data_IF_060613813180
#
_entry.id   IF_060613813180
#
_cell.length_a   1.000
_cell.length_b   1.000
_cell.length_c   1.000
_cell.angle_alpha   90.00
_cell.angle_beta   90.00
_cell.angle_gamma   90.00
#
_symmetry.space_group_name_H-M   'P 1'
#
loop_
_entity.id
_entity.type
_entity.pdbx_description
1 polymer ?
#
# COMPACT_ATOMS: atom_id res chain seq x y z
N UNK A 1 -0.87 -6.93 -1.58
CA UNK A 1 0.24 -8.04 -0.92
C UNK A 1 1.64 -8.72 -1.17
N UNK A 2 1.31 -9.73 -1.79
CA UNK A 2 2.52 -10.40 -2.31
C UNK A 2 3.73 -9.42 -2.93
N UNK A 3 3.24 -8.60 -3.88
CA UNK A 3 3.94 -7.75 -4.86
C UNK A 3 5.10 -6.90 -3.58
N UNK A 4 4.74 -6.50 -2.77
CA UNK A 4 5.27 -5.79 -1.52
C UNK A 4 6.50 -6.32 -1.04
N UNK A 5 6.28 -7.84 -1.28
CA UNK A 5 7.25 -8.91 -0.68
C UNK A 5 8.69 -9.23 -1.13
N UNK A 6 8.34 -7.70 -2.48
CA UNK A 6 9.40 -8.19 -2.92
C UNK A 6 10.80 -6.57 -2.85
N UNK A 7 10.59 -5.78 -1.52
CA UNK A 7 10.94 -4.30 -1.43
C UNK A 7 11.23 -4.71 -0.25
N UNK A 8 12.16 -3.89 -0.09
CA UNK A 8 12.82 -3.35 1.63
C UNK A 8 12.77 -3.98 2.94
N UNK A 9 12.26 -3.49 3.78
CA UNK A 9 11.65 -4.33 5.10
C UNK A 9 10.89 -5.56 4.61
N UNK A 10 10.22 -5.88 4.19
CA UNK A 10 9.19 -6.39 3.74
C UNK A 10 9.20 -7.67 3.28
N UNK A 11 10.71 -7.84 2.66
CA UNK A 11 11.91 -8.95 2.27
C UNK A 11 11.89 -10.14 2.89
N UNK A 12 12.26 -9.23 4.07
CA UNK A 12 13.07 -10.16 5.07
C UNK A 12 11.75 -11.29 6.56
N UNK A 13 10.72 -10.17 6.39
CA UNK A 13 10.15 -10.57 6.98
C UNK A 13 8.97 -11.76 6.65
N UNK A 14 8.68 -11.78 5.12
CA UNK A 14 7.83 -12.93 4.15
C UNK A 14 6.56 -12.66 4.14
N UNK A 15 6.47 -13.35 3.24
CA UNK A 15 4.82 -13.30 2.62
C UNK A 15 3.55 -13.99 4.06
N UNK A 16 3.76 -14.48 4.72
CA UNK A 16 2.83 -14.48 5.64
C UNK A 16 2.69 -13.20 6.87
N UNK A 17 3.88 -12.78 6.76
CA UNK A 17 4.04 -11.33 7.68
C UNK A 17 2.84 -10.43 6.80
N UNK A 18 3.58 -10.05 5.79
CA UNK A 18 2.69 -8.90 4.73
C UNK A 18 1.02 -9.33 4.84
N UNK A 19 1.04 -10.82 4.87
CA UNK A 19 -0.73 -11.36 4.84
C UNK A 19 -1.63 -10.73 6.51
N UNK A 20 -0.49 -11.27 7.81
CA UNK A 20 -1.00 -10.49 8.53
C UNK A 20 -1.16 -9.50 9.09
N UNK A 21 -0.13 -8.48 8.61
CA UNK A 21 -0.18 -7.07 8.80
C UNK A 21 -1.12 -6.48 8.03
N UNK A 22 -1.49 -6.91 6.83
CA UNK A 22 -2.63 -6.31 5.70
C UNK A 22 -4.18 -6.86 5.97
N UNK A 23 -4.11 -7.62 6.88
CA UNK A 23 -5.42 -8.28 7.17
C UNK A 23 -5.85 -7.91 8.92
N UNK A 24 -4.84 -7.68 9.60
CA UNK A 24 -5.08 -7.19 10.74
C UNK A 24 -5.60 -7.73 11.05
N UNK A 25 -5.86 -9.73 12.12
CA UNK A 25 -6.48 -10.44 12.20
C UNK A 25 -6.41 -9.95 13.31
N UNK A 26 -8.03 -10.75 14.15
CA UNK A 26 -7.64 -10.50 15.71
C UNK A 26 -6.48 -11.38 16.44
N UNK A 27 -5.90 -10.69 17.93
CA UNK A 27 -4.50 -10.91 18.22
C UNK A 27 -3.10 -11.27 17.47
N UNK A 28 -3.63 -11.15 15.90
CA UNK A 28 -2.58 -11.41 15.01
C UNK A 28 -2.33 -12.86 14.44
N UNK A 29 -3.39 -13.40 14.76
CA UNK A 29 -3.18 -14.78 14.54
C UNK A 29 -3.63 -15.27 12.97
N UNK A 30 -2.60 -15.91 12.40
CA UNK A 30 -2.49 -15.77 11.14
C UNK A 30 -4.06 -16.95 10.25
N UNK A 31 -4.19 -17.82 11.35
CA UNK A 31 -5.17 -18.98 11.27
C UNK A 31 -6.85 -18.35 11.10
N UNK A 32 -6.76 -17.07 11.58
CA UNK A 32 -8.51 -16.22 11.38
C UNK A 32 -8.26 -16.00 9.83
N UNK A 33 -8.13 -16.00 9.07
CA UNK A 33 -7.82 -15.93 7.89
C UNK A 33 -8.44 -17.14 6.98
N UNK A 34 -8.58 -18.00 7.28
CA UNK A 34 -8.74 -19.01 6.76
C UNK A 34 -10.40 -19.46 7.14
N UNK A 35 -10.99 -20.28 6.22
CA UNK A 35 -13.07 -20.24 6.61
C UNK A 35 -12.92 -20.48 8.06
N UNK A 36 -14.39 -19.98 8.53
CA UNK A 36 -14.50 -20.54 9.66
C UNK A 36 -15.33 -21.72 9.75
N UNK A 37 -15.24 -22.68 10.43
CA UNK A 37 -15.66 -24.36 10.29
C UNK A 37 -14.87 -24.69 11.47
N UNK A 38 -15.84 -25.95 12.14
CA UNK A 38 -15.78 -26.81 13.00
C UNK A 38 -14.38 -27.83 12.78
N UNK A 39 -13.83 -28.03 13.53
CA UNK A 39 -12.50 -29.05 13.28
C UNK A 39 -11.10 -27.96 12.50
N UNK A 40 -10.26 -29.12 12.11
CA UNK A 40 -9.03 -28.34 11.17
C UNK A 40 -8.93 -27.97 9.65
N UNK A 41 -9.01 -27.14 9.24
CA UNK A 41 -8.99 -26.30 8.08
C UNK A 41 -7.97 -26.17 7.54
N UNK A 42 -7.31 -26.87 6.38
CA UNK A 42 -5.59 -26.29 6.02
C UNK A 42 -6.34 -25.37 4.82
N UNK A 43 -5.35 -23.69 4.96
CA UNK A 43 -6.09 -22.64 3.96
C UNK A 43 -4.59 -22.76 3.03
N UNK A 44 -5.19 -22.04 1.86
CA UNK A 44 -3.86 -21.95 0.73
C UNK A 44 -4.03 -20.44 0.15
N UNK A 45 -3.44 -19.75 0.32
CA UNK A 45 -3.31 -19.00 -0.72
C UNK A 45 -2.51 -18.53 -1.72
N UNK A 46 -2.46 -18.47 -2.80
CA UNK A 46 -1.36 -18.64 -4.24
C UNK A 46 -1.46 -17.26 -4.80
N UNK A 47 -0.21 -16.99 -4.91
CA UNK A 47 -0.21 -15.37 -6.32
C UNK A 47 0.60 -16.52 -6.91
N UNK A 48 0.21 -15.90 -8.42
CA UNK A 48 1.14 -16.38 -9.72
C UNK A 48 1.15 -14.90 -10.28
N UNK A 49 2.23 -14.61 -10.38
CA UNK A 49 2.85 -14.01 -12.18
C UNK A 49 3.58 -14.23 -12.84
N UNK A 50 4.04 -13.53 -13.80
CA UNK A 50 4.71 -14.14 -15.04
C UNK A 50 5.80 -15.08 -14.52
N UNK A 51 6.32 -14.26 -13.41
CA UNK A 51 8.11 -15.14 -13.32
C UNK A 51 8.20 -15.99 -12.09
N UNK A 52 6.82 -16.73 -11.33
CA UNK A 52 6.64 -17.35 -10.64
C UNK A 52 5.10 -17.37 -9.70
N UNK A 53 5.35 -18.27 -8.91
CA UNK A 53 4.14 -18.87 -8.04
C UNK A 53 4.45 -18.59 -6.78
N UNK A 54 3.90 -17.93 -5.80
CA UNK A 54 3.99 -17.76 -4.29
C UNK A 54 3.01 -18.42 -3.30
N UNK A 55 3.45 -18.82 -2.66
CA UNK A 55 1.80 -19.88 -1.86
C UNK A 55 2.50 -19.93 -0.43
N UNK A 56 1.39 -19.71 0.28
CA UNK A 56 1.27 -19.69 1.84
C UNK A 56 0.26 -20.85 2.26
N UNK A 57 0.68 -21.73 3.11
CA UNK A 57 -0.54 -22.74 3.20
C UNK A 57 -0.26 -23.27 5.04
N UNK A 58 -1.28 -22.73 6.03
CA UNK A 58 -1.72 -22.95 6.82
C UNK A 58 -2.98 -23.38 7.52
N UNK A 59 -3.48 -23.86 8.84
CA UNK A 59 -4.49 -24.42 9.05
C UNK A 59 -5.23 -23.14 10.03
N UNK A 60 -6.32 -22.85 9.83
CA UNK A 60 -7.19 -22.02 11.11
C UNK A 60 -6.82 -22.51 12.55
N UNK A 61 -5.78 -23.26 12.75
CA UNK A 61 -5.35 -23.24 13.98
C UNK A 61 -3.80 -22.48 14.28
N UNK A 62 -3.63 -22.27 13.41
CA UNK A 62 -2.16 -21.71 12.71
C UNK A 62 -2.04 -19.68 13.95
N UNK A 63 -1.22 -19.96 14.90
CA UNK A 63 -1.31 -18.70 15.45
C UNK A 63 -0.57 -17.70 14.72
N UNK A 64 0.57 -18.10 14.57
CA UNK A 64 2.32 -16.98 14.33
C UNK A 64 2.36 -17.12 13.16
N UNK A 65 2.96 -16.38 12.00
CA UNK A 65 3.36 -16.17 10.25
C UNK A 65 4.40 -16.96 10.52
N UNK A 66 5.20 -16.93 11.08
CA UNK A 66 6.47 -17.63 11.16
C UNK A 66 6.09 -19.29 10.97
N UNK A 67 5.35 -19.91 11.33
CA UNK A 67 4.41 -21.36 11.30
C UNK A 67 3.75 -21.65 9.73
N UNK A 68 3.67 -20.46 9.35
CA UNK A 68 3.40 -20.57 7.60
C UNK A 68 4.14 -21.20 7.31
N UNK A 69 3.74 -22.31 6.26
CA UNK A 69 4.38 -23.11 4.91
C UNK A 69 4.50 -22.15 3.57
N UNK A 70 5.97 -21.12 3.35
CA UNK A 70 5.96 -20.67 2.43
C UNK A 70 6.61 -21.49 1.45
N UNK A 71 6.02 -21.56 0.17
CA UNK A 71 6.59 -22.74 -0.97
C UNK A 71 6.41 -21.26 -2.41
N UNK A 72 7.37 -21.77 -3.34
CA UNK A 72 7.18 -21.22 -4.91
C UNK A 72 8.15 -19.89 -4.96
N UNK A 73 8.74 -19.27 -3.99
CA UNK A 73 9.27 -18.25 -4.32
C UNK A 73 10.75 -18.27 -5.38
N UNK A 74 11.29 -19.18 -5.66
CA UNK A 74 12.34 -19.27 -6.29
C UNK A 74 12.14 -18.30 -7.54
N UNK A 75 11.42 -17.43 -7.99
CA UNK A 75 11.82 -16.63 -9.25
C UNK A 75 10.80 -15.59 -8.58
N UNK A 76 10.42 -15.42 -7.32
CA UNK A 76 9.61 -13.94 -7.49
C UNK A 76 10.27 -12.66 -6.88
N UNK A 77 11.37 -13.20 -5.84
CA UNK A 77 12.47 -11.96 -5.66
C UNK A 77 13.01 -11.30 -7.00
N UNK A 78 13.40 -11.94 -8.12
CA UNK A 78 14.42 -11.84 -9.10
C UNK A 78 13.86 -10.25 -9.78
N UNK A 79 12.72 -9.86 -9.56
CA UNK A 79 12.23 -8.47 -10.33
C UNK A 79 11.36 -8.08 -9.02
N UNK A 80 12.12 -6.61 -8.91
CA UNK A 80 11.68 -5.41 -7.94
C UNK A 80 9.86 -5.25 -8.77
N UNK A 81 9.06 -5.16 -8.06
CA UNK A 81 7.78 -4.77 -8.32
C UNK A 81 7.46 -4.12 -7.27
N UNK A 82 7.20 -2.61 -7.30
CA UNK A 82 6.08 -2.16 -6.84
C UNK A 82 4.56 -1.85 -7.13
N UNK A 83 4.30 -2.05 -6.02
CA UNK A 83 2.50 -2.36 -5.66
C UNK A 83 1.76 -1.14 -4.82
N UNK A 84 1.19 -0.81 -5.27
CA UNK A 84 0.00 0.28 -4.25
C UNK A 84 -0.90 -0.33 -4.32
N UNK A 85 -1.70 -0.55 -3.27
CA UNK A 85 -3.15 -0.81 -2.39
C UNK A 85 -3.84 0.31 -2.31
N UNK A 86 -4.88 1.15 -3.32
CA UNK A 86 -5.31 2.03 -2.92
C UNK A 86 -6.76 2.06 -2.11
N UNK A 87 -6.74 2.35 -0.73
CA UNK A 87 -7.52 2.01 0.42
C UNK A 87 -9.07 2.65 0.27
N UNK A 88 -10.25 2.20 0.51
CA UNK A 88 -11.33 2.71 0.34
C UNK A 88 -11.44 3.87 1.00
N UNK A 89 -11.13 4.18 2.14
CA UNK A 89 -10.96 5.51 2.42
C UNK A 89 -9.60 6.49 2.61
N UNK A 90 -9.47 7.41 2.15
CA UNK A 90 -8.54 8.29 2.11
C UNK A 90 -7.40 9.03 2.97
N UNK A 91 -6.64 8.63 3.36
CA UNK A 91 -5.92 8.97 4.61
C UNK A 91 -5.01 10.19 4.52
N UNK A 92 -4.85 10.90 3.23
CA UNK A 92 -3.81 12.12 3.06
C UNK A 92 -4.31 13.13 3.86
N UNK A 93 -5.46 13.50 4.68
CA UNK A 93 -5.51 14.35 5.07
C UNK A 93 -5.31 14.22 6.21
N UNK A 94 -5.28 13.07 6.75
CA UNK A 94 -4.78 12.68 8.15
C UNK A 94 -3.60 12.83 8.28
N UNK A 95 -2.22 12.48 7.54
CA UNK A 95 -0.81 12.01 7.29
C UNK A 95 -0.47 12.54 8.84
N UNK A 96 -0.74 13.74 8.75
CA UNK A 96 0.06 14.35 9.70
C UNK A 96 0.38 13.82 11.09
N UNK A 97 1.40 13.51 11.55
CA UNK A 97 1.24 12.71 12.99
C UNK A 97 1.21 11.00 13.19
N UNK A 98 0.24 11.01 11.72
CA UNK A 98 0.02 9.50 11.62
C UNK A 98 1.09 8.40 11.43
N UNK A 99 1.86 8.46 10.65
CA UNK A 99 3.50 7.37 10.68
C UNK A 99 3.72 7.35 12.12
N UNK A 100 3.93 8.66 12.48
CA UNK A 100 5.05 8.55 13.94
C UNK A 100 4.15 7.81 15.01
N UNK A 101 2.70 8.19 15.45
CA UNK A 101 1.82 7.83 15.98
C UNK A 101 1.58 6.16 15.78
N UNK A 102 1.63 5.74 14.44
CA UNK A 102 1.07 4.40 13.94
C UNK A 102 2.34 3.32 14.58
N UNK A 103 3.76 4.00 14.14
CA UNK A 103 5.11 3.23 14.45
C UNK A 103 5.72 3.27 16.11
N UNK A 104 5.31 4.14 16.83
CA UNK A 104 5.24 4.15 18.29
C UNK A 104 4.29 3.97 19.50
N UNK A 105 3.16 3.51 19.08
CA UNK A 105 1.74 3.34 19.95
C UNK A 105 1.44 2.43 19.49
N UNK A 106 1.69 1.54 18.60
CA UNK A 106 1.35 -0.18 18.02
C UNK A 106 -0.52 0.32 17.75
N UNK A 107 -0.70 1.60 17.25
CA UNK A 107 -2.55 1.66 16.82
C UNK A 107 -2.53 0.75 15.66
N UNK A 108 -3.83 -0.49 15.94
CA UNK A 108 -4.38 -1.05 15.11
C UNK A 108 -4.85 -0.86 14.23
N UNK A 109 -4.18 -0.19 12.68
CA UNK A 109 -4.44 -0.03 11.43
C UNK A 109 -3.78 -1.04 10.55
N UNK A 110 -4.58 -0.97 9.38
CA UNK A 110 -4.08 -1.91 8.34
C UNK A 110 -3.17 -1.34 7.72
N UNK A 111 -1.84 -2.45 7.56
CA UNK A 111 -0.34 -1.26 7.04
C UNK A 111 -0.77 -1.01 5.91
N UNK A 112 -1.72 -1.33 4.86
CA UNK A 112 -2.25 -0.70 3.69
C UNK A 112 -2.25 0.92 3.82
N UNK A 113 -2.46 1.67 4.55
CA UNK A 113 -2.63 2.81 5.06
C UNK A 113 -1.51 3.94 5.50
N UNK A 114 -0.65 2.95 6.35
CA UNK A 114 0.89 2.96 6.19
C UNK A 114 1.56 3.20 4.65
N UNK A 115 1.43 2.36 4.15
CA UNK A 115 2.13 1.84 3.06
C UNK A 115 1.36 3.42 1.74
N UNK A 116 0.74 3.33 1.89
CA UNK A 116 -0.07 4.05 1.08
C UNK A 116 0.56 5.30 1.50
N UNK A 117 0.46 6.11 2.89
CA UNK A 117 1.25 7.25 3.28
C UNK A 117 2.46 7.40 2.93
N UNK A 118 3.23 6.29 2.89
CA UNK A 118 4.77 6.25 2.92
C UNK A 118 4.70 6.72 1.70
N UNK A 119 4.09 6.33 0.25
CA UNK A 119 4.17 6.22 -0.95
C UNK A 119 4.49 7.46 -1.50
N UNK A 120 2.77 7.95 -0.94
CA UNK A 120 2.79 9.43 -1.21
C UNK A 120 3.78 10.48 -0.88
N UNK A 121 4.57 10.56 0.26
CA UNK A 121 5.68 11.39 0.47
C UNK A 121 7.28 11.14 -0.55
N UNK A 122 7.09 9.83 -1.00
CA UNK A 122 7.67 10.06 -2.11
C UNK A 122 8.55 10.81 -2.66
N UNK A 123 9.22 11.09 -3.09
CA UNK A 123 10.14 12.61 -3.71
C UNK A 123 9.33 12.14 -5.62
N UNK A 124 8.99 13.24 -6.10
CA UNK A 124 8.80 12.99 -7.34
C UNK A 124 10.26 12.56 -8.60
N UNK A 125 9.12 11.48 -9.32
CA UNK A 125 11.28 11.06 -10.10
C UNK A 125 12.07 12.09 -10.61
N UNK A 126 12.57 11.45 -10.88
CA UNK A 126 14.11 12.44 -12.13
C UNK A 126 13.71 12.19 -12.65
N UNK A 127 14.57 12.74 -14.04
CA UNK A 127 14.41 12.47 -15.29
C UNK A 127 13.34 12.60 -16.35
N UNK A 128 13.38 12.27 -17.52
CA UNK A 128 12.28 12.88 -18.66
C UNK A 128 11.02 11.75 -18.77
N UNK A 129 9.88 12.44 -18.18
CA UNK A 129 8.48 11.78 -18.23
C UNK A 129 8.38 11.35 -19.80
N UNK A 130 7.53 9.96 -19.75
CA UNK A 130 6.96 9.44 -20.99
C UNK A 130 5.62 9.96 -21.59
N UNK A 131 5.22 9.55 -22.47
CA UNK A 131 4.98 10.79 -22.79
C UNK A 131 3.00 10.23 -22.47
N UNK A 132 2.75 9.05 -22.27
CA UNK A 132 1.68 8.24 -22.15
C UNK A 132 1.17 8.43 -20.11
N UNK A 133 2.29 8.76 -19.24
CA UNK A 133 2.56 9.40 -18.31
C UNK A 133 2.15 10.94 -17.71
N UNK A 134 2.75 11.57 -18.84
CA UNK A 134 2.52 13.18 -18.85
C UNK A 134 0.99 13.07 -19.19
N UNK A 135 0.62 12.10 -20.23
CA UNK A 135 -0.87 12.89 -20.23
C UNK A 135 -1.91 12.34 -19.10
N UNK A 136 -1.67 11.46 -18.07
CA UNK A 136 -2.25 10.66 -17.26
C UNK A 136 -2.16 11.65 -16.41
N UNK A 137 -1.32 12.93 -16.32
CA UNK A 137 -0.65 13.85 -15.25
C UNK A 137 -1.18 14.71 -15.52
N UNK A 138 -1.80 15.53 -16.84
CA UNK A 138 -2.18 16.63 -16.97
C UNK A 138 -3.74 16.42 -16.92
N UNK A 139 -4.16 15.13 -17.20
CA UNK A 139 -5.50 15.31 -17.17
C UNK A 139 -5.80 14.56 -16.00
N UNK A 140 -5.45 14.21 -14.82
CA UNK A 140 -5.43 14.12 -13.36
C UNK A 140 -5.80 15.63 -13.15
N UNK A 141 -4.33 16.28 -13.56
CA UNK A 141 -4.06 17.87 -13.00
C UNK A 141 -5.37 18.81 -13.31
N UNK A 142 -6.03 18.64 -14.34
CA UNK A 142 -6.94 19.52 -15.12
C UNK A 142 -8.57 18.75 -14.09
N UNK A 143 -8.55 17.79 -14.07
CA UNK A 143 -9.50 17.17 -13.30
C UNK A 143 -9.61 17.79 -11.69
N UNK A 144 -8.56 17.94 -10.78
CA UNK A 144 -8.08 18.18 -9.51
C UNK A 144 -8.37 19.81 -9.45
N UNK A 145 -8.39 20.24 -10.78
CA UNK A 145 -8.16 21.77 -11.01
C UNK A 145 -6.72 22.37 -10.12
N UNK A 146 -5.51 21.90 -9.95
CA UNK A 146 -4.42 22.05 -9.46
C UNK A 146 -3.29 21.04 -9.70
N UNK A 147 -2.75 21.32 -8.79
CA UNK A 147 -1.26 20.55 -8.33
C UNK A 147 -1.14 19.72 -6.70
N UNK A 148 -0.46 18.71 -6.39
CA UNK A 148 -0.54 18.43 -5.13
C UNK A 148 0.87 19.08 -4.74
N UNK A 149 1.13 18.96 -3.62
CA UNK A 149 2.08 20.09 -2.99
C UNK A 149 2.08 18.97 -1.45
N UNK A 150 3.17 18.97 -0.55
CA UNK A 150 3.31 18.78 0.53
C UNK A 150 4.56 19.97 1.53
N UNK A 151 3.90 20.30 2.68
CA UNK A 151 5.13 21.06 3.31
C UNK A 151 4.92 20.04 5.05
N UNK A 152 6.37 19.90 4.77
CA UNK A 152 6.38 18.96 6.17
C UNK A 152 5.20 17.45 5.75
N UNK A 153 4.51 17.31 6.82
CA UNK A 153 3.64 16.13 6.72
C UNK A 153 1.98 16.53 5.98
N UNK A 154 2.28 17.93 5.76
CA UNK A 154 0.49 18.37 5.06
C UNK A 154 0.64 18.33 3.70
N UNK A 155 -0.43 18.27 2.82
CA UNK A 155 -0.66 18.01 1.79
C UNK A 155 -2.23 19.23 1.36
N UNK A 156 -1.32 19.52 0.27
CA UNK A 156 -2.29 20.69 -0.45
C UNK A 156 -2.22 20.53 -1.94
N UNK A 157 -3.70 21.12 -2.12
CA UNK A 157 -3.70 21.60 -3.54
C UNK A 157 -3.63 22.64 -3.78
N UNK A 158 -2.70 22.91 -4.71
CA UNK A 158 -1.92 24.34 -5.28
C UNK A 158 -2.57 24.33 -6.86
N UNK A 159 -3.53 25.79 -6.58
CA UNK A 159 -4.15 25.82 -7.85
C UNK A 159 -3.83 27.81 -8.13
N UNK A 160 -4.78 28.43 -9.15
CA UNK A 160 -4.22 29.76 -9.64
C UNK A 160 -5.20 30.52 -8.63
N UNK A 161 -6.08 30.34 -7.67
CA UNK A 161 -6.47 30.57 -6.52
C UNK A 161 -6.02 30.69 -5.05
N UNK A 162 -4.41 29.50 -5.33
CA UNK A 162 -4.22 29.70 -3.80
C UNK A 162 -4.11 28.33 -3.69
N UNK A 163 -3.16 27.20 -2.15
CA UNK A 163 -3.58 26.66 -1.73
C UNK A 163 -4.65 26.03 -0.54
N UNK A 164 -5.04 25.14 -1.07
CA UNK A 164 -6.06 24.06 -0.24
C UNK A 164 -5.53 22.80 0.68
N UNK A 165 -5.87 22.95 1.98
CA UNK A 165 -5.47 21.66 2.69
C UNK A 165 -6.17 20.33 2.24
N UNK A 166 -5.88 19.52 2.25
CA UNK A 166 -6.18 18.30 1.84
C UNK A 166 -7.74 17.82 3.09
N UNK A 167 -7.42 18.37 3.93
CA UNK A 167 -9.10 18.13 4.63
C UNK A 167 -10.04 19.55 4.39
N UNK A 168 -10.52 20.17 3.75
CA UNK A 168 -11.19 20.64 2.98
C UNK A 168 -11.35 20.55 1.38
N UNK A 169 -10.84 18.97 0.71
CA UNK A 169 -11.16 18.66 -0.12
C UNK A 169 -12.61 18.16 -0.08
N UNK A 170 -12.85 17.81 -0.98
CA UNK A 170 -14.05 16.48 -1.19
C UNK A 170 -13.06 14.57 -1.40
N UNK A 171 -13.34 13.49 -0.97
CA UNK A 171 -12.74 12.59 -0.81
C UNK A 171 -12.71 12.10 -1.89
N UNK A 172 -13.64 12.09 -2.93
CA UNK A 172 -13.17 12.05 -4.51
C UNK A 172 -11.86 12.97 -5.30
N UNK A 173 -11.89 13.99 -4.82
CA UNK A 173 -10.65 15.10 -4.91
C UNK A 173 -9.62 14.27 -4.39
N UNK A 174 -9.09 14.31 -3.41
CA UNK A 174 -8.17 13.70 -2.39
C UNK A 174 -7.73 12.44 -3.01
N UNK A 175 -8.65 10.85 -3.64
CA UNK A 175 -8.59 10.10 -4.32
C UNK A 175 -7.52 10.17 -5.65
N UNK A 176 -8.16 11.11 -6.47
CA UNK A 176 -7.36 11.67 -7.91
C UNK A 176 -6.13 11.97 -7.29
N UNK A 177 -6.03 12.91 -6.29
CA UNK A 177 -4.68 13.94 -6.28
C UNK A 177 -3.84 12.80 -5.59
N UNK A 178 -3.92 12.01 -4.77
CA UNK A 178 -3.32 10.79 -3.99
C UNK A 178 -2.94 9.96 -5.43
N UNK A 179 -3.58 9.65 -6.78
CA UNK A 179 -3.12 8.69 -8.11
C UNK A 179 -2.75 9.75 -8.73
N UNK A 180 -2.43 11.05 -8.42
CA UNK A 180 -1.82 11.70 -9.28
C UNK A 180 -0.42 11.89 -8.67
N UNK A 181 -0.58 12.41 -7.32
CA UNK A 181 1.03 11.78 -6.45
C UNK A 181 1.65 10.63 -7.05
N UNK A 182 1.07 9.57 -6.97
CA UNK A 182 1.64 8.07 -6.47
C UNK A 182 2.14 7.68 -8.51
N UNK A 183 1.24 8.10 -9.67
CA UNK A 183 1.91 8.60 -10.63
C UNK A 183 3.29 9.30 -11.10
N UNK A 184 2.99 10.51 -9.98
CA UNK A 184 4.67 11.32 -10.09
C UNK A 184 5.41 11.37 -10.19
N UNK A 185 5.71 10.14 -8.68
CA UNK A 185 7.09 9.67 -7.64
C UNK A 185 7.21 8.29 -8.39
N UNK A 186 6.25 8.04 -9.24
CA UNK A 186 6.31 6.08 -10.05
C UNK A 186 6.29 5.04 -9.46
N UNK A 187 5.49 5.06 -8.21
CA UNK A 187 4.81 4.19 -7.52
C UNK A 187 3.77 3.78 -8.36
N UNK A 188 3.06 4.21 -9.39
CA UNK A 188 1.94 4.21 -10.31
C UNK A 188 3.15 4.11 -12.00
N UNK A 189 2.83 2.73 -12.41
CA UNK A 189 3.36 3.19 -13.96
C UNK A 189 4.75 3.49 -14.61
#
# INVERSE_FOLDING_TARGET
>A
AACAVTTGEDREKGFAWKLRNTFSPYEGRIGRLSRRQAGSISTKIAVTRQSGKLTAEFSNHTDKPETVKITGNTGWGKKELISAYIPVKEMLAHAPGFLATASRREIAFEEVYLDIIKFAFLPKLKGPVDKGRQRLLDLLQKTIDGKVINKGEYFFLKNKQGELEFTLLAEGMRKLALIWLLIQNGTLL
#
